data_IF_625194710284
#
_entry.id   IF_625194710284
#
_cell.length_a   1.000
_cell.length_b   1.000
_cell.length_c   1.000
_cell.angle_alpha   90.00
_cell.angle_beta   90.00
_cell.angle_gamma   90.00
#
_symmetry.space_group_name_H-M   'P 1'
#
loop_
_entity.id
_entity.type
_entity.pdbx_description
1 polymer ?
#
# COMPACT_ATOMS: atom_id res chain seq x y z
N UNK A 1 -15.81 9.00 9.96
CA UNK A 1 -15.11 7.81 10.76
C UNK A 1 -13.40 7.89 10.30
N UNK A 2 -13.18 8.33 11.03
CA UNK A 2 -11.29 8.65 10.61
C UNK A 2 -10.46 7.57 9.98
N UNK A 3 -10.92 6.35 10.54
CA UNK A 3 -10.13 4.88 10.75
C UNK A 3 -9.91 4.63 8.85
N UNK A 4 -10.62 5.16 8.11
CA UNK A 4 -10.69 4.48 6.75
C UNK A 4 -10.12 5.03 6.21
N UNK A 5 -9.75 6.75 6.50
CA UNK A 5 -8.52 8.02 5.99
C UNK A 5 -7.57 7.40 6.59
N UNK A 6 -7.35 6.59 7.40
CA UNK A 6 -5.95 6.45 8.13
C UNK A 6 -5.03 5.68 7.03
N UNK A 7 -6.10 4.63 6.73
CA UNK A 7 -5.57 3.75 5.30
C UNK A 7 -5.34 5.05 4.05
N UNK A 8 -5.15 5.83 3.77
CA UNK A 8 -5.23 6.60 2.78
C UNK A 8 -4.21 7.22 3.21
N UNK A 9 -3.06 7.10 1.84
CA UNK A 9 -1.64 8.02 1.32
C UNK A 9 -1.40 9.18 0.61
N UNK A 10 -1.00 9.88 0.19
CA UNK A 10 -1.32 11.22 -0.01
C UNK A 10 -0.57 10.78 -1.84
N UNK A 11 0.50 10.78 -1.39
CA UNK A 11 1.96 10.17 -2.93
C UNK A 11 0.81 8.86 -3.59
N UNK A 12 -0.21 8.10 -3.00
CA UNK A 12 -0.72 6.97 -3.56
C UNK A 12 0.37 6.01 -3.69
N UNK A 13 -0.26 4.99 -4.73
CA UNK A 13 0.54 3.78 -5.45
C UNK A 13 1.74 4.51 -6.29
N UNK A 14 2.75 3.55 -6.51
CA UNK A 14 3.94 3.68 -7.20
C UNK A 14 3.24 3.53 -8.98
N UNK A 15 3.35 4.95 -9.50
CA UNK A 15 3.03 4.60 -10.93
C UNK A 15 1.46 5.29 -11.09
N UNK A 16 0.62 5.39 -10.05
CA UNK A 16 -0.93 5.44 -10.07
C UNK A 16 -1.23 6.52 -8.86
N UNK A 17 -1.27 7.89 -8.79
CA UNK A 17 -1.08 8.36 -7.72
C UNK A 17 -2.41 8.64 -7.58
N UNK A 18 -3.47 8.77 -8.24
CA UNK A 18 -5.00 8.55 -7.86
C UNK A 18 -5.16 7.86 -7.34
N UNK A 19 -4.67 6.65 -6.94
CA UNK A 19 -5.05 5.16 -6.05
C UNK A 19 -4.21 5.12 -4.73
N UNK A 20 -5.03 5.93 -3.74
CA UNK A 20 -4.56 6.33 -2.08
C UNK A 20 -4.81 5.97 -1.51
N UNK A 21 -5.48 4.56 -1.88
CA UNK A 21 -5.77 3.70 -0.47
C UNK A 21 -4.50 2.81 -0.42
N UNK A 22 -4.17 2.12 0.86
CA UNK A 22 -2.59 1.29 0.98
C UNK A 22 -3.30 -0.07 0.82
N UNK A 23 -4.39 -0.67 1.29
CA UNK A 23 -4.92 -1.62 1.52
C UNK A 23 -5.96 -2.18 0.40
N UNK A 24 -6.61 -1.97 -0.32
CA UNK A 24 -7.56 -1.86 -1.89
C UNK A 24 -6.95 -1.04 -2.44
N UNK A 25 -7.11 -1.80 -3.40
CA UNK A 25 -7.09 -0.95 -5.09
C UNK A 25 -7.56 -1.39 -5.87
N UNK A 26 -7.89 -1.37 -7.16
CA UNK A 26 -8.09 -2.22 -8.65
C UNK A 26 -6.77 -2.75 -8.80
N UNK A 27 -6.86 -4.27 -9.47
CA UNK A 27 -5.48 -4.64 -9.44
C UNK A 27 -5.06 -3.88 -10.67
N UNK A 28 -3.32 -4.43 -10.98
CA UNK A 28 -2.58 -3.78 -11.93
C UNK A 28 -2.92 -4.42 -13.38
N UNK A 29 -3.30 -6.30 -13.09
CA UNK A 29 -3.50 -7.27 -13.92
C UNK A 29 -4.76 -7.24 -14.44
N UNK A 30 -5.74 -6.87 -13.95
CA UNK A 30 -7.45 -6.81 -14.19
C UNK A 30 -8.41 -6.44 -13.45
N UNK A 31 -9.11 -5.20 -14.19
CA UNK A 31 -9.78 -4.22 -13.40
C UNK A 31 -10.79 -4.68 -12.69
N UNK A 32 -11.73 -6.29 -12.71
CA UNK A 32 -12.19 -7.21 -12.06
C UNK A 32 -11.86 -7.12 -10.81
N UNK A 33 -10.56 -7.42 -10.63
CA UNK A 33 -10.21 -8.05 -9.53
C UNK A 33 -9.65 -7.23 -8.03
N UNK A 34 -10.49 -6.65 -7.03
CA UNK A 34 -9.87 -6.50 -6.11
C UNK A 34 -8.49 -6.77 -5.37
N UNK A 35 -7.49 -6.19 -5.08
CA UNK A 35 -6.39 -6.79 -4.82
C UNK A 35 -5.99 -6.06 -3.68
N UNK A 36 -5.88 -6.95 -2.36
CA UNK A 36 -5.49 -6.85 -1.40
C UNK A 36 -3.61 -6.17 -1.32
N UNK A 37 -3.21 -5.30 -0.53
CA UNK A 37 -1.59 -4.43 -0.54
C UNK A 37 -1.52 -4.74 -2.17
N UNK A 38 -2.19 -3.81 -2.69
CA UNK A 38 -1.37 -3.68 -4.18
C UNK A 38 -0.41 -3.36 -4.56
N UNK A 39 0.21 -2.17 -3.95
CA UNK A 39 1.73 -1.78 -3.86
C UNK A 39 2.83 -3.10 -3.50
N UNK A 40 2.40 -3.80 -2.26
CA UNK A 40 3.32 -4.46 -2.28
C UNK A 40 3.28 -5.97 -3.51
N UNK A 41 2.09 -5.99 -3.82
CA UNK A 41 2.26 -6.88 -4.68
C UNK A 41 2.52 -6.35 -5.70
N UNK A 42 2.58 -5.61 -6.84
CA UNK A 42 3.42 -5.12 -7.55
C UNK A 42 4.68 -4.93 -7.34
N UNK A 43 5.29 -4.66 -6.41
CA UNK A 43 6.75 -4.49 -6.00
C UNK A 43 7.07 -6.33 -5.87
N UNK A 44 6.51 -7.09 -5.31
CA UNK A 44 6.78 -8.34 -5.32
C UNK A 44 6.99 -8.81 -6.52
N UNK A 45 5.93 -8.35 -7.68
CA UNK A 45 5.95 -8.81 -9.08
C UNK A 45 7.30 -8.25 -9.88
N UNK A 46 7.81 -7.03 -9.61
CA UNK A 46 8.58 -6.71 -10.27
C UNK A 46 9.78 -7.45 -9.61
N UNK A 47 10.00 -7.45 -8.24
CA UNK A 47 11.09 -8.09 -7.28
C UNK A 47 11.22 -9.31 -8.28
N UNK A 48 10.73 -10.37 -8.02
CA UNK A 48 10.19 -12.06 -9.08
C UNK A 48 11.18 -11.73 -10.17
N UNK A 49 10.45 -10.50 -11.05
CA UNK A 49 11.15 -10.80 -12.40
C UNK A 49 12.63 -9.82 -12.61
N UNK A 50 13.22 -9.00 -12.00
CA UNK A 50 13.89 -8.13 -12.69
C UNK A 50 15.33 -9.12 -11.18
N UNK A 51 15.35 -9.34 -9.98
CA UNK A 51 16.18 -10.24 -8.73
C UNK A 51 17.17 -9.06 -8.62
N UNK A 52 16.83 -7.60 -8.80
CA UNK A 52 17.62 -6.88 -8.56
C UNK A 52 17.88 -6.48 -6.57
N UNK A 53 18.68 -6.11 -5.99
CA UNK A 53 18.98 -5.55 -4.87
C UNK A 53 17.85 -3.97 -4.72
N UNK A 54 18.03 -3.22 -5.90
CA UNK A 54 16.87 -2.22 -5.23
C UNK A 54 15.48 -2.67 -5.38
N UNK A 55 15.32 -3.31 -6.30
CA UNK A 55 13.89 -4.31 -6.48
C UNK A 55 13.27 -4.79 -4.94
N UNK A 56 13.91 -5.38 -4.31
CA UNK A 56 14.07 -5.79 -2.78
C UNK A 56 13.57 -4.86 -2.16
N UNK A 57 14.92 -3.65 -1.83
CA UNK A 57 14.30 -2.09 -1.08
C UNK A 57 13.23 -1.89 -1.45
N UNK A 58 12.71 -1.68 -2.79
CA UNK A 58 10.76 -1.29 -3.20
C UNK A 58 9.85 -1.58 -2.83
N UNK A 59 10.25 -3.43 -2.71
CA UNK A 59 9.54 -4.13 -2.22
C UNK A 59 8.88 -4.11 -0.39
N UNK A 60 10.70 -3.77 0.43
CA UNK A 60 10.60 -3.72 1.28
C UNK A 60 10.26 -2.19 2.23
N UNK A 61 10.49 -1.19 1.10
CA UNK A 61 9.35 0.39 1.08
C UNK A 61 8.19 0.04 1.15
N UNK A 62 7.27 -0.58 -0.01
CA UNK A 62 5.88 -0.83 0.16
C UNK A 62 5.53 -1.31 1.53
N UNK A 63 6.54 -2.21 1.96
CA UNK A 63 5.88 -3.31 3.38
C UNK A 63 6.10 -1.79 4.20
N UNK A 64 6.73 -0.86 4.30
CA UNK A 64 7.20 0.10 5.64
C UNK A 64 5.92 1.07 5.26
N UNK A 65 5.06 1.36 4.29
CA UNK A 65 3.99 2.19 4.13
C UNK A 65 2.94 1.90 4.34
N UNK A 66 2.27 0.56 4.12
CA UNK A 66 1.11 -0.17 4.36
C UNK A 66 1.33 -0.64 6.33
N UNK A 67 2.80 -0.95 6.39
CA UNK A 67 2.68 -0.93 7.86
C UNK A 67 2.42 0.40 8.82
N UNK A 68 3.24 1.33 8.80
CA UNK A 68 2.54 2.86 8.65
C UNK A 68 0.94 2.65 8.83
N UNK A 69 0.55 2.70 7.49
CA UNK A 69 -0.85 2.67 7.43
C UNK A 69 -1.53 2.19 8.24
N UNK A 70 -1.30 0.88 8.84
CA UNK A 70 -2.21 -0.17 9.98
C UNK A 70 -1.74 0.69 11.13
N UNK A 71 -0.94 0.82 11.46
CA UNK A 71 -0.55 1.43 13.02
C UNK A 71 -1.40 2.58 13.11
N UNK A 72 -0.84 3.32 11.98
CA UNK A 72 -1.95 4.71 12.37
C UNK A 72 -3.54 4.51 12.44
N UNK A 73 -4.44 3.68 11.34
CA UNK A 73 -5.34 3.19 11.68
C UNK A 73 -5.64 2.21 12.92
N UNK A 74 -4.74 1.62 13.61
CA UNK A 74 -4.95 1.01 14.78
C UNK A 74 -5.28 2.60 15.88
N UNK A 75 -3.88 3.60 15.66
CA UNK A 75 -4.08 4.67 16.90
C UNK A 75 -5.37 5.45 16.84
N UNK A 76 -5.80 5.39 15.24
CA UNK A 76 -7.50 6.34 15.40
C UNK A 76 -8.26 5.74 15.97
N UNK A 77 -8.01 4.24 16.17
CA UNK A 77 -9.86 3.61 16.36
C UNK A 77 -9.14 3.45 18.24
N UNK A 78 -8.14 3.24 18.89
CA UNK A 78 -7.66 3.65 19.94
C UNK A 78 -8.21 5.03 20.40
N UNK A 79 -8.21 5.97 19.94
CA UNK A 79 -8.34 6.88 20.42
C UNK A 79 -7.09 8.65 20.44
N UNK A 80 -6.31 8.04 20.36
CA UNK A 80 -5.03 8.55 20.75
C UNK A 80 -4.43 9.51 19.29
N UNK A 81 -5.06 9.39 18.08
CA UNK A 81 -4.94 9.96 16.80
C UNK A 81 -6.33 10.68 16.46
N UNK A 82 -6.85 12.02 17.27
CA UNK A 82 -8.19 13.08 16.68
C UNK A 82 -7.63 13.08 15.57
#
# INVERSE_FOLDING_TARGET
MMAERAFTNREGLVGRPWYKHMIYASSDQDDWGTKAFPGIVSAMDKAKKSNTTETWRLLQHEIYRVARAVSKASAVLDGKLT
#
